data_IF_301498009933
#
_entry.id   IF_301498009933
#
_cell.length_a   1.000
_cell.length_b   1.000
_cell.length_c   1.000
_cell.angle_alpha   90.00
_cell.angle_beta   90.00
_cell.angle_gamma   90.00
#
_symmetry.space_group_name_H-M   'P 1'
#
loop_
_entity.id
_entity.type
_entity.pdbx_description
1 polymer ?
#
# COMPACT_ATOMS: atom_id res chain seq x y z
N UNK A 1 23.36 -50.56 15.48
CA UNK A 1 23.00 -49.99 14.73
C UNK A 1 22.20 -51.47 13.26
N UNK A 2 20.91 -51.23 13.29
CA UNK A 2 20.74 -52.64 12.44
C UNK A 2 20.35 -51.67 11.25
N UNK A 3 20.77 -52.63 10.15
CA UNK A 3 20.64 -52.16 8.60
C UNK A 3 19.08 -51.64 8.14
N UNK A 4 18.24 -51.65 9.38
CA UNK A 4 16.40 -51.36 8.25
C UNK A 4 16.39 -49.58 9.62
N UNK A 5 16.73 -48.95 9.85
CA UNK A 5 16.54 -48.21 10.70
C UNK A 5 17.14 -47.02 9.91
N UNK A 6 17.42 -47.10 9.81
CA UNK A 6 17.94 -46.14 8.25
C UNK A 6 16.91 -46.00 7.05
N UNK A 7 16.32 -46.37 6.93
CA UNK A 7 14.88 -46.21 5.94
C UNK A 7 13.63 -45.59 6.45
N UNK A 8 13.58 -45.99 7.78
CA UNK A 8 12.44 -45.78 8.83
C UNK A 8 12.88 -44.32 9.08
N UNK A 9 14.05 -43.86 9.74
CA UNK A 9 13.88 -42.38 9.74
C UNK A 9 14.47 -41.41 8.54
N UNK A 10 14.84 -42.16 7.31
CA UNK A 10 14.57 -41.61 5.95
C UNK A 10 12.70 -41.27 5.81
N UNK A 11 11.96 -42.41 5.93
CA UNK A 11 10.75 -42.40 5.71
C UNK A 11 10.25 -40.94 6.23
N UNK A 12 10.19 -41.07 7.86
CA UNK A 12 9.93 -40.09 8.48
C UNK A 12 10.66 -38.34 8.31
N UNK A 13 11.21 -38.67 8.32
CA UNK A 13 12.55 -37.47 7.31
C UNK A 13 11.81 -36.51 6.38
N UNK A 14 11.07 -37.63 5.55
CA UNK A 14 10.55 -36.91 3.66
C UNK A 14 9.27 -36.26 4.08
N UNK A 15 8.16 -37.06 5.29
CA UNK A 15 7.07 -36.69 6.21
C UNK A 15 6.59 -35.76 6.49
N UNK A 16 8.18 -35.56 7.22
CA UNK A 16 8.07 -34.71 7.95
C UNK A 16 8.42 -32.85 6.97
N UNK A 17 9.11 -32.84 6.10
CA UNK A 17 9.97 -32.26 5.03
C UNK A 17 8.17 -32.09 4.37
N UNK A 18 7.42 -32.64 4.37
CA UNK A 18 6.59 -32.77 3.00
C UNK A 18 5.21 -31.87 3.77
N UNK A 19 5.53 -32.30 5.40
CA UNK A 19 4.30 -31.19 6.12
C UNK A 19 4.50 -29.82 6.15
N UNK A 20 6.24 -29.70 6.44
CA UNK A 20 6.86 -27.92 6.33
C UNK A 20 6.17 -27.91 5.65
N UNK A 21 6.37 -27.99 4.14
CA UNK A 21 6.31 -27.39 2.49
C UNK A 21 4.67 -27.29 2.88
N UNK A 22 3.78 -28.03 2.93
CA UNK A 22 2.02 -27.81 2.70
C UNK A 22 1.99 -26.84 3.79
N UNK A 23 2.22 -27.22 5.27
CA UNK A 23 1.69 -26.11 6.54
C UNK A 23 2.71 -24.70 5.77
N UNK A 24 4.02 -24.19 5.79
CA UNK A 24 4.09 -23.15 5.02
C UNK A 24 3.41 -22.74 3.17
N UNK A 25 3.10 -23.22 2.84
CA UNK A 25 2.30 -22.86 1.55
C UNK A 25 0.38 -22.86 1.82
N UNK A 26 0.37 -23.48 2.72
CA UNK A 26 -0.64 -22.77 3.90
C UNK A 26 -1.00 -22.12 4.43
N UNK A 27 0.45 -21.60 5.03
CA UNK A 27 0.59 -20.07 5.46
C UNK A 27 0.52 -19.17 5.08
N UNK A 28 1.77 -19.46 3.78
CA UNK A 28 1.74 -18.16 2.76
C UNK A 28 0.67 -18.06 2.22
N UNK A 29 -0.39 -18.84 1.95
CA UNK A 29 -1.87 -18.47 0.62
C UNK A 29 -2.45 -18.20 1.66
N UNK A 30 -3.18 -17.90 2.94
CA UNK A 30 -3.69 -17.30 4.25
C UNK A 30 -2.87 -15.76 4.31
N UNK A 31 -1.99 -15.37 4.48
CA UNK A 31 -1.42 -14.22 4.38
C UNK A 31 -1.57 -13.73 3.31
N UNK A 32 -1.37 -14.48 1.78
CA UNK A 32 -1.57 -13.58 0.54
C UNK A 32 -3.31 -13.29 0.30
N UNK A 33 -3.93 -14.42 0.78
CA UNK A 33 -5.38 -14.31 0.50
C UNK A 33 -6.12 -12.50 1.61
N UNK A 34 -4.89 -12.70 2.91
CA UNK A 34 -5.55 -11.55 3.65
C UNK A 34 -5.08 -10.31 3.13
N UNK A 35 -3.96 -10.60 3.22
CA UNK A 35 -3.03 -9.04 1.99
C UNK A 35 -3.85 -8.37 0.70
N UNK A 36 -4.04 -9.61 0.07
CA UNK A 36 -4.68 -8.88 -1.32
C UNK A 36 -6.16 -8.51 -0.91
N UNK A 37 -7.01 -9.29 0.10
CA UNK A 37 -8.21 -8.14 0.44
C UNK A 37 -8.42 -7.42 1.36
N UNK A 38 -7.26 -7.08 1.78
CA UNK A 38 -7.31 -5.86 2.32
C UNK A 38 -6.84 -4.97 1.36
N UNK A 39 -6.25 -4.72 0.00
CA UNK A 39 -5.68 -3.86 -0.90
C UNK A 39 -7.13 -3.30 -1.29
N UNK A 40 -7.75 -4.59 -2.29
CA UNK A 40 -8.94 -4.49 -2.92
C UNK A 40 -9.96 -3.29 -1.48
N UNK A 41 -10.07 -3.73 -0.25
CA UNK A 41 -11.02 -2.84 -0.08
C UNK A 41 -10.56 -1.80 0.91
N UNK A 42 -9.31 -1.63 0.85
CA UNK A 42 -8.79 -0.13 0.85
C UNK A 42 -8.99 0.51 -0.94
N UNK A 43 -8.62 0.20 -1.95
CA UNK A 43 -8.78 1.06 -3.12
C UNK A 43 -10.59 1.07 -3.07
N UNK A 44 -11.39 0.58 -2.27
CA UNK A 44 -12.34 0.38 -2.61
C UNK A 44 -13.47 1.56 -1.83
N UNK A 45 -12.29 1.61 -0.63
CA UNK A 45 -12.53 2.81 0.24
C UNK A 45 -12.14 3.94 -0.19
N UNK A 46 -10.73 4.12 -0.95
CA UNK A 46 -10.32 5.80 -0.99
C UNK A 46 -11.53 5.53 -2.12
N UNK A 47 -12.02 5.00 -3.01
CA UNK A 47 -12.97 5.29 -4.28
C UNK A 47 -14.25 6.19 -3.92
N UNK A 48 -14.52 5.40 -2.59
CA UNK A 48 -15.71 5.94 -2.37
C UNK A 48 -16.12 7.05 -1.33
N UNK A 49 -14.83 7.04 -0.27
CA UNK A 49 -14.81 8.19 0.82
C UNK A 49 -12.92 9.19 0.74
N UNK A 50 -13.50 10.32 0.29
CA UNK A 50 -11.84 11.21 0.67
C UNK A 50 -11.92 11.19 2.30
N UNK A 51 -11.21 10.01 2.70
CA UNK A 51 -10.82 9.57 3.97
C UNK A 51 -9.57 10.61 4.29
N UNK A 52 -9.41 11.15 5.46
CA UNK A 52 -8.29 12.43 6.37
C UNK A 52 -7.24 11.40 6.16
N UNK A 53 -6.35 11.94 6.18
CA UNK A 53 -5.03 11.37 6.38
C UNK A 53 -4.95 10.45 7.78
N UNK A 54 -5.55 11.22 8.80
CA UNK A 54 -5.28 10.10 9.99
C UNK A 54 -5.70 8.93 10.07
N UNK A 55 -7.05 8.64 9.62
CA UNK A 55 -7.62 7.75 9.65
C UNK A 55 -7.28 6.79 8.42
N UNK A 56 -6.81 7.21 7.48
CA UNK A 56 -6.19 5.94 7.01
C UNK A 56 -4.84 5.28 6.81
N UNK A 57 -4.22 6.20 7.58
CA UNK A 57 -2.74 5.63 8.46
C UNK A 57 -3.12 5.19 9.98
N UNK A 58 -3.87 5.15 10.53
CA UNK A 58 -4.51 4.32 11.56
C UNK A 58 -4.66 3.14 11.10
N UNK A 59 -5.72 2.96 9.99
CA UNK A 59 -6.33 1.51 9.73
C UNK A 59 -5.15 1.09 9.05
N UNK A 60 -4.13 1.24 8.20
CA UNK A 60 -3.13 1.05 7.43
C UNK A 60 -1.99 0.02 8.37
N UNK A 61 -1.93 0.68 9.14
CA UNK A 61 -0.89 0.88 10.36
C UNK A 61 -1.53 -0.58 11.56
N UNK A 62 -2.93 -0.61 11.69
CA UNK A 62 -3.41 -1.84 12.37
C UNK A 62 -3.12 -3.00 11.83
N UNK A 63 -3.66 -2.56 10.49
CA UNK A 63 -3.78 -3.88 9.58
C UNK A 63 -2.34 -4.42 8.86
N UNK A 64 -1.28 -3.58 9.10
CA UNK A 64 -0.01 -4.43 8.89
C UNK A 64 0.24 -4.50 9.99
N UNK A 65 0.18 -4.62 11.17
CA UNK A 65 0.99 -5.03 12.34
C UNK A 65 -0.06 -6.37 12.53
N UNK A 66 -1.12 -6.49 12.62
CA UNK A 66 -2.26 -7.36 12.09
C UNK A 66 -1.46 -9.15 11.25
N UNK A 67 -1.33 -8.35 10.08
CA UNK A 67 -0.41 -9.57 8.95
C UNK A 67 0.63 -9.87 9.65
N UNK A 68 1.72 -8.96 9.55
CA UNK A 68 2.91 -9.01 10.94
C UNK A 68 2.66 -9.86 12.21
N UNK A 69 1.65 -10.19 12.94
CA UNK A 69 1.26 -11.09 13.75
C UNK A 69 0.75 -12.03 13.05
N UNK A 70 0.11 -12.81 12.48
CA UNK A 70 -0.03 -13.48 12.12
C UNK A 70 1.03 -14.47 10.98
N UNK A 71 1.47 -13.72 10.81
CA UNK A 71 2.68 -14.03 10.03
C UNK A 71 3.88 -14.79 10.72
N UNK A 72 3.81 -14.04 11.99
CA UNK A 72 4.73 -14.34 13.16
C UNK A 72 4.07 -15.44 13.90
N UNK A 73 3.39 -15.75 14.29
CA UNK A 73 2.80 -16.99 15.14
C UNK A 73 2.46 -18.07 13.87
N UNK A 74 2.13 -17.61 12.78
CA UNK A 74 2.74 -19.18 11.33
C UNK A 74 4.26 -19.80 11.60
N UNK A 75 5.17 -18.44 11.73
CA UNK A 75 6.59 -18.79 11.50
C UNK A 75 6.80 -19.51 12.99
N UNK A 76 6.78 -18.84 14.00
CA UNK A 76 6.65 -20.14 15.25
C UNK A 76 6.17 -21.18 14.98
N UNK A 77 4.90 -21.22 14.58
CA UNK A 77 4.71 -22.81 14.85
C UNK A 77 5.52 -23.76 13.68
N UNK A 78 5.30 -22.98 12.52
CA UNK A 78 6.13 -23.77 11.68
C UNK A 78 7.48 -24.09 12.01
N UNK A 79 8.39 -23.19 13.14
CA UNK A 79 9.88 -23.50 13.64
C UNK A 79 9.88 -24.20 15.06
N UNK A 80 8.50 -24.58 15.12
CA UNK A 80 8.45 -25.42 16.59
C UNK A 80 8.82 -26.78 16.19
N UNK A 81 10.04 -27.42 16.51
CA UNK A 81 10.11 -28.85 16.13
C UNK A 81 8.80 -29.77 16.39
N UNK A 82 8.61 -30.59 15.31
CA UNK A 82 7.74 -31.60 15.05
C UNK A 82 8.53 -32.84 15.48
N UNK A 83 7.75 -33.01 17.49
CA UNK A 83 8.54 -34.55 17.72
C UNK A 83 8.46 -35.77 17.11
N UNK A 84 9.02 -36.75 16.59
CA UNK A 84 9.05 -37.94 16.29
C UNK A 84 8.11 -38.75 16.50
N UNK A 85 7.41 -39.10 17.63
CA UNK A 85 6.46 -39.66 18.03
C UNK A 85 4.70 -38.54 17.46
N UNK A 86 5.01 -37.71 17.22
CA UNK A 86 3.51 -36.64 16.67
C UNK A 86 3.58 -37.20 15.02
N UNK A 87 4.74 -37.18 14.42
CA UNK A 87 5.09 -37.21 12.92
C UNK A 87 4.74 -39.22 12.78
N UNK A 88 4.71 -39.79 13.73
CA UNK A 88 4.67 -41.19 13.49
C UNK A 88 2.96 -41.62 14.02
N UNK A 89 2.42 -40.90 15.45
CA UNK A 89 0.83 -40.82 15.06
C UNK A 89 0.56 -40.21 13.74
N UNK A 90 0.68 -39.01 13.30
CA UNK A 90 0.16 -39.13 12.07
C UNK A 90 -0.03 -39.36 10.97
N UNK A 91 1.05 -40.10 10.45
CA UNK A 91 0.81 -41.08 9.98
C UNK A 91 -0.08 -42.51 10.00
N UNK A 92 -0.40 -42.85 11.00
CA UNK A 92 -1.35 -43.58 11.91
C UNK A 92 -2.32 -43.09 11.51
N UNK A 93 -2.88 -42.25 12.34
CA UNK A 93 -4.43 -41.58 11.71
C UNK A 93 -4.74 -41.73 10.41
N UNK A 94 -4.12 -41.37 9.55
CA UNK A 94 -3.81 -41.36 7.62
C UNK A 94 -4.34 -42.57 7.37
N UNK A 95 -3.50 -43.72 7.94
CA UNK A 95 -3.39 -45.28 7.41
C UNK A 95 -3.59 -46.85 8.80
N UNK A 96 -4.87 -46.25 8.94
CA UNK A 96 -5.58 -47.23 10.26
C UNK A 96 -4.88 -48.55 10.24
N UNK A 97 -4.06 -49.09 8.83
CA UNK A 97 -3.93 -50.54 8.88
C UNK A 97 -2.88 -50.53 9.53
N UNK A 98 -2.03 -49.49 9.86
CA UNK A 98 -0.76 -49.91 10.58
C UNK A 98 -0.92 -50.79 11.59
N UNK A 99 -1.86 -50.33 12.88
CA UNK A 99 -2.52 -50.83 14.11
C UNK A 99 -1.20 -50.56 15.06
N UNK A 100 -0.95 -49.32 15.03
CA UNK A 100 0.38 -48.71 16.19
C UNK A 100 1.33 -49.07 15.93
N UNK A 101 1.74 -49.56 15.27
CA UNK A 101 3.16 -50.56 14.82
C UNK A 101 4.45 -49.30 14.87
N UNK A 102 4.39 -48.26 14.37
CA UNK A 102 5.44 -47.22 13.73
C UNK A 102 5.65 -46.47 15.48
N UNK A 103 4.29 -45.85 15.61
CA UNK A 103 4.10 -45.53 17.17
C UNK A 103 4.79 -46.57 18.45
N UNK A 104 4.36 -47.56 18.27
CA UNK A 104 5.03 -48.82 19.26
C UNK A 104 6.67 -49.05 18.87
N UNK A 105 7.21 -49.31 17.66
CA UNK A 105 8.52 -48.90 17.35
C UNK A 105 9.65 -48.15 18.45
N UNK A 106 8.70 -46.93 17.67
CA UNK A 106 9.44 -45.55 18.45
C UNK A 106 9.49 -45.28 19.75
N UNK A 107 8.29 -45.72 20.42
CA UNK A 107 8.46 -46.35 22.03
C UNK A 107 9.28 -47.24 22.60
N UNK A 108 9.42 -48.64 21.89
CA UNK A 108 10.46 -49.24 22.24
C UNK A 108 11.61 -49.17 21.83
N UNK A 109 12.27 -47.95 20.85
CA UNK A 109 13.56 -47.90 21.00
C UNK A 109 13.68 -46.59 21.83
N UNK A 110 12.81 -45.80 22.10
CA UNK A 110 13.13 -44.83 23.08
C UNK A 110 13.31 -45.26 24.79
N UNK A 111 12.61 -46.42 24.87
CA UNK A 111 13.00 -47.35 26.34
C UNK A 111 13.88 -48.41 26.41
N UNK A 112 15.30 -48.11 26.47
CA UNK A 112 16.10 -48.72 27.64
C UNK A 112 16.40 -50.26 28.23
N UNK A 113 14.54 -50.28 29.11
CA UNK A 113 14.28 -51.79 29.21
C UNK A 113 13.52 -52.54 28.05
N UNK A 114 13.14 -52.32 26.93
CA UNK A 114 13.08 -52.87 26.37
C UNK A 114 13.90 -54.17 25.46
N UNK A 115 14.25 -55.19 25.17
CA UNK A 115 14.44 -56.25 24.70
C UNK A 115 14.92 -55.86 23.42
N UNK A 116 16.20 -55.86 23.03
CA UNK A 116 16.77 -55.89 21.68
C UNK A 116 16.09 -56.39 20.63
N UNK A 117 15.27 -57.61 20.87
CA UNK A 117 14.75 -58.74 20.01
C UNK A 117 13.53 -58.49 19.60
N UNK A 118 12.76 -57.23 20.23
CA UNK A 118 11.71 -57.13 20.57
C UNK A 118 11.55 -55.74 19.52
N UNK A 119 12.66 -55.13 19.94
CA UNK A 119 12.97 -53.42 18.67
C UNK A 119 12.93 -54.00 17.20
N UNK A 120 13.85 -55.46 17.23
CA UNK A 120 14.37 -55.63 15.74
C UNK A 120 12.41 -56.30 15.17
N UNK A 121 12.56 -56.68 16.09
CA UNK A 121 10.98 -57.30 15.41
C UNK A 121 9.56 -56.26 14.95
N UNK A 122 9.61 -55.28 15.67
CA UNK A 122 9.07 -53.96 15.46
C UNK A 122 9.70 -53.51 14.83
N UNK A 123 11.14 -53.37 14.15
CA UNK A 123 11.65 -53.06 13.08
C UNK A 123 10.93 -53.27 12.17
N UNK A 124 11.62 -54.74 11.62
CA UNK A 124 10.80 -55.36 10.70
C UNK A 124 9.35 -54.93 9.88
N UNK A 125 8.22 -54.86 10.84
CA UNK A 125 7.34 -55.12 11.16
C UNK A 125 6.95 -53.54 10.41
N UNK A 126 7.50 -52.65 11.05
CA UNK A 126 7.28 -51.18 10.62
C UNK A 126 7.80 -51.23 9.08
N UNK A 127 8.88 -51.70 8.60
CA UNK A 127 9.79 -51.78 7.23
C UNK A 127 8.88 -51.84 6.49
N UNK A 128 8.16 -53.05 6.53
CA UNK A 128 7.25 -53.50 5.81
C UNK A 128 5.93 -52.69 5.58
N UNK A 129 5.21 -52.41 6.59
CA UNK A 129 4.04 -51.45 6.31
C UNK A 129 4.71 -50.43 6.00
N UNK A 130 5.40 -49.20 6.00
CA UNK A 130 5.68 -48.39 5.87
C UNK A 130 5.97 -48.44 4.38
N UNK A 131 6.42 -49.46 3.69
CA UNK A 131 7.05 -49.56 2.33
C UNK A 131 5.49 -50.05 1.28
N UNK A 132 4.40 -50.28 2.19
CA UNK A 132 3.04 -50.34 1.53
C UNK A 132 2.46 -48.71 1.27
N UNK A 133 3.15 -47.47 2.02
CA UNK A 133 2.07 -46.49 1.97
C UNK A 133 3.40 -45.24 1.49
N UNK A 134 2.83 -44.94 0.11
CA UNK A 134 3.80 -43.60 -0.16
C UNK A 134 3.58 -42.32 0.57
N UNK A 135 4.49 -41.44 1.18
CA UNK A 135 4.77 -40.15 1.97
C UNK A 135 3.79 -39.54 1.43
N UNK A 136 3.54 -39.79 -0.02
CA UNK A 136 2.29 -38.43 -0.39
C UNK A 136 0.99 -39.07 0.25
N UNK A 137 1.00 -39.83 0.37
CA UNK A 137 -1.00 -39.92 0.37
C UNK A 137 -1.14 -39.68 2.04
N UNK A 138 -0.10 -39.13 2.63
CA UNK A 138 -0.47 -39.05 4.36
C UNK A 138 -1.06 -37.83 4.73
N UNK A 139 -0.32 -36.60 3.66
CA UNK A 139 -0.57 -35.01 4.06
C UNK A 139 -2.01 -34.67 2.96
N UNK A 140 -3.28 -34.04 3.51
CA UNK A 140 -4.48 -33.64 2.76
C UNK A 140 -4.17 -32.32 2.31
N UNK A 141 -3.79 -32.15 1.34
CA UNK A 141 -3.28 -30.64 0.24
C UNK A 141 -4.70 -30.07 -0.08
N UNK A 142 -5.89 -30.92 0.50
CA UNK A 142 -7.29 -29.77 0.19
C UNK A 142 -7.36 -28.43 0.80
N UNK A 143 -6.95 -28.16 2.25
CA UNK A 143 -7.16 -27.15 2.36
C UNK A 143 -6.16 -25.93 1.93
N UNK A 144 -5.02 -26.27 1.53
CA UNK A 144 -4.03 -25.43 0.51
C UNK A 144 -4.70 -25.08 -0.53
N UNK A 145 -5.23 -26.21 -1.72
CA UNK A 145 -6.15 -25.54 -2.81
C UNK A 145 -7.24 -25.09 -2.61
N UNK A 146 -8.21 -25.03 -1.40
CA UNK A 146 -9.50 -23.73 -1.27
C UNK A 146 -8.86 -22.88 -1.50
N UNK A 147 -7.76 -22.64 -0.22
CA UNK A 147 -6.90 -20.96 0.47
C UNK A 147 -6.67 -20.68 -1.64
N UNK A 148 -5.84 -21.27 -2.31
CA UNK A 148 -5.74 -20.84 -3.63
C UNK A 148 -6.50 -20.46 -4.61
N UNK A 149 -8.18 -21.56 -4.67
CA UNK A 149 -9.10 -20.59 -5.06
C UNK A 149 -10.02 -19.60 -4.81
N UNK A 150 -9.98 -19.11 -3.48
CA UNK A 150 -9.95 -18.78 -2.82
C UNK A 150 -9.38 -16.64 -3.24
N UNK A 151 -8.54 -17.15 -3.26
CA UNK A 151 -6.96 -15.73 -3.35
C UNK A 151 -6.97 -16.04 -4.69
N UNK A 152 -7.35 -16.43 -5.63
CA UNK A 152 -7.45 -16.49 -7.46
C UNK A 152 -8.68 -15.45 -7.53
N UNK A 153 -9.95 -16.54 -6.92
CA UNK A 153 -11.64 -15.56 -6.87
C UNK A 153 -11.49 -13.90 -6.62
N UNK A 154 -10.63 -13.70 -5.82
CA UNK A 154 -10.22 -12.65 -5.46
C UNK A 154 -9.26 -11.72 -6.24
N UNK A 155 -7.96 -12.46 -6.77
CA UNK A 155 -7.55 -11.24 -7.97
C UNK A 155 -8.44 -11.28 -8.67
N UNK A 156 -9.11 -12.38 -9.70
CA UNK A 156 -9.96 -12.25 -10.62
C UNK A 156 -10.79 -10.77 -10.46
N UNK A 157 -11.38 -10.84 -9.26
CA UNK A 157 -12.60 -9.76 -8.64
C UNK A 157 -11.26 -8.21 -8.66
N UNK A 158 -10.72 -8.18 -8.13
CA UNK A 158 -9.73 -7.24 -8.15
C UNK A 158 -8.87 -6.62 -9.64
N UNK A 159 -8.86 -7.75 -10.27
CA UNK A 159 -8.58 -7.29 -12.02
C UNK A 159 -9.37 -7.06 -12.78
N UNK A 160 -11.19 -7.20 -12.36
CA UNK A 160 -12.63 -6.93 -12.79
C UNK A 160 -12.34 -5.99 -12.81
N UNK A 161 -12.38 -4.98 -11.47
CA UNK A 161 -12.81 -3.97 -10.62
C UNK A 161 -11.58 -2.85 -10.96
N UNK A 162 -10.44 -3.18 -11.27
CA UNK A 162 -9.37 -2.40 -11.81
C UNK A 162 -9.55 -1.98 -13.05
N UNK A 163 -10.38 -3.26 -14.19
CA UNK A 163 -10.58 -2.86 -15.30
C UNK A 163 -11.87 -1.99 -15.65
N UNK A 164 -13.07 -2.35 -15.02
CA UNK A 164 -13.94 -1.12 -15.00
C UNK A 164 -13.52 0.12 -14.32
N UNK A 165 -12.92 0.38 -13.51
CA UNK A 165 -12.94 2.11 -13.14
C UNK A 165 -12.24 2.82 -13.34
N UNK A 166 -12.99 3.72 -13.92
CA UNK A 166 -12.32 4.95 -14.23
C UNK A 166 -11.39 5.47 -13.49
N UNK A 167 -11.32 5.43 -12.62
CA UNK A 167 -10.69 5.78 -11.58
C UNK A 167 -9.18 5.06 -11.13
N UNK A 168 -7.88 5.54 -11.45
CA UNK A 168 -6.33 4.80 -11.65
C UNK A 168 -6.16 4.10 -10.38
N UNK A 169 -6.41 2.37 -10.45
CA UNK A 169 -5.98 1.44 -9.23
C UNK A 169 -4.39 1.68 -8.77
N UNK A 170 -3.66 1.78 -9.76
CA UNK A 170 -2.36 2.03 -9.79
C UNK A 170 -2.01 3.23 -9.46
N UNK A 171 -2.56 4.61 -9.04
CA UNK A 171 -2.09 5.37 -7.57
C UNK A 171 -2.94 4.91 -6.58
N UNK A 172 -3.65 4.17 -6.42
CA UNK A 172 -4.46 3.83 -5.34
C UNK A 172 -3.38 2.55 -4.39
N UNK A 173 -2.65 1.74 -5.62
CA UNK A 173 -1.99 0.98 -5.01
C UNK A 173 -0.23 1.42 -4.66
N UNK A 174 0.21 2.76 -5.36
CA UNK A 174 1.25 3.09 -5.01
C UNK A 174 1.09 3.72 -3.78
N UNK A 175 -0.68 4.61 -3.31
CA UNK A 175 -0.74 5.05 -2.10
C UNK A 175 -0.52 4.06 -1.07
N UNK A 176 -0.84 2.69 -1.13
CA UNK A 176 -0.86 1.67 -0.21
C UNK A 176 0.77 1.20 0.31
N UNK A 177 1.42 1.64 -0.64
CA UNK A 177 3.15 1.02 -1.05
C UNK A 177 3.60 1.72 -0.14
N UNK A 178 3.36 3.23 -0.28
CA UNK A 178 4.12 4.38 -0.08
C UNK A 178 3.58 5.58 0.67
N UNK A 179 2.73 5.29 1.85
CA UNK A 179 1.99 6.02 3.06
C UNK A 179 3.08 7.52 3.54
N UNK A 180 4.31 7.72 3.22
CA UNK A 180 5.10 8.64 3.48
C UNK A 180 4.49 9.36 2.30
N UNK A 181 4.20 9.77 1.06
CA UNK A 181 4.22 10.59 -0.02
C UNK A 181 2.74 11.23 -0.02
N UNK A 182 2.80 12.21 0.04
CA UNK A 182 1.25 13.23 -0.67
C UNK A 182 0.83 13.02 -1.89
N UNK A 183 0.52 11.56 -2.01
CA UNK A 183 -0.29 11.29 -3.30
C UNK A 183 -1.54 11.73 -3.73
N UNK A 184 -1.81 12.41 -4.51
CA UNK A 184 -3.24 13.46 -4.17
C UNK A 184 -4.35 12.12 -4.62
N UNK A 185 -5.53 11.97 -4.17
CA UNK A 185 -6.43 10.99 -4.67
C UNK A 185 -6.34 10.87 -6.19
N UNK A 186 -6.96 9.25 -6.13
CA UNK A 186 -7.91 9.34 -7.65
C UNK A 186 -8.39 9.95 -8.24
N UNK A 187 -8.64 11.39 -8.66
CA UNK A 187 -9.46 12.15 -9.12
C UNK A 187 -9.99 12.27 -10.75
N UNK A 188 -11.05 12.11 -10.59
CA UNK A 188 -11.96 12.03 -12.49
C UNK A 188 -11.54 13.30 -12.75
N UNK A 189 -11.27 14.08 -12.43
CA UNK A 189 -10.97 15.50 -12.73
C UNK A 189 -9.21 15.89 -12.65
N UNK A 190 -8.33 16.30 -13.80
CA UNK A 190 -6.93 16.48 -13.16
C UNK A 190 -6.57 17.88 -13.67
N UNK A 191 -5.90 18.56 -12.92
CA UNK A 191 -5.03 19.69 -12.79
C UNK A 191 -4.11 19.68 -13.63
N UNK A 192 -3.72 20.13 -15.03
CA UNK A 192 -2.72 19.84 -15.69
C UNK A 192 -1.69 21.19 -14.87
N UNK A 193 -1.92 22.83 -15.53
CA UNK A 193 -1.01 23.09 -15.11
C UNK A 193 -1.83 24.60 -14.60
N UNK A 194 -1.20 24.84 -13.93
CA UNK A 194 -1.52 26.34 -12.79
C UNK A 194 -0.59 27.77 -13.17
N UNK A 195 -1.12 28.63 -14.21
CA UNK A 195 -0.16 30.31 -14.32
C UNK A 195 -0.97 31.34 -13.35
N UNK A 196 0.05 31.71 -12.48
CA UNK A 196 1.52 32.20 -12.65
C UNK A 196 1.71 30.93 -11.83
N UNK A 197 1.02 30.17 -10.92
CA UNK A 197 2.11 29.58 -9.64
C UNK A 197 2.36 30.76 -8.76
N UNK A 198 3.49 30.35 -7.93
CA UNK A 198 4.43 30.82 -7.31
C UNK A 198 5.04 32.65 -7.97
N UNK A 199 4.46 32.99 -7.72
CA UNK A 199 4.82 34.80 -8.29
C UNK A 199 5.24 36.16 -7.38
N UNK A 200 6.12 36.66 -7.24
CA UNK A 200 6.06 38.54 -7.33
C UNK A 200 4.88 39.17 -7.63
N UNK A 201 4.26 39.93 -7.28
CA UNK A 201 3.16 40.64 -7.95
C UNK A 201 3.15 42.51 -7.10
N UNK A 202 3.43 43.38 -8.15
CA UNK A 202 3.50 44.75 -7.36
C UNK A 202 1.77 45.13 -6.57
N UNK A 203 2.08 45.39 -5.32
CA UNK A 203 0.87 45.39 -5.09
C UNK A 203 -0.06 46.53 -5.46
N UNK A 204 -1.57 46.42 -5.00
CA UNK A 204 -2.48 46.94 -5.99
C UNK A 204 -3.14 46.45 -7.29
N UNK A 205 -2.40 45.45 -7.87
CA UNK A 205 -2.87 44.81 -9.25
C UNK A 205 -3.59 43.73 -8.92
N UNK A 206 -4.94 43.33 -9.68
CA UNK A 206 -5.70 42.24 -9.57
C UNK A 206 -4.63 41.08 -10.54
N UNK A 207 -4.47 39.65 -9.73
CA UNK A 207 -4.01 38.55 -10.61
C UNK A 207 -4.73 37.84 -11.15
N UNK A 208 -4.45 37.46 -12.68
CA UNK A 208 -5.40 36.85 -13.16
C UNK A 208 -4.83 35.15 -13.01
N UNK A 209 -5.00 34.44 -13.19
CA UNK A 209 -4.99 32.54 -12.50
C UNK A 209 -5.62 32.06 -13.67
N UNK A 210 -4.46 31.30 -14.36
CA UNK A 210 -5.13 30.70 -15.33
C UNK A 210 -4.97 28.93 -15.15
N UNK A 211 -5.76 27.92 -15.23
CA UNK A 211 -5.76 26.94 -15.22
C UNK A 211 -6.02 25.78 -16.24
N UNK A 212 -5.35 24.63 -16.53
CA UNK A 212 -5.67 24.29 -17.44
C UNK A 212 -5.85 22.97 -16.80
N UNK A 213 -7.58 22.65 -17.15
CA UNK A 213 -7.97 21.28 -16.85
C UNK A 213 -8.20 19.92 -17.54
N UNK A 214 -7.85 19.05 -17.29
CA UNK A 214 -7.90 17.09 -17.96
C UNK A 214 -8.82 16.25 -17.34
N UNK A 215 -8.98 15.36 -17.90
CA UNK A 215 -9.91 14.50 -17.59
C UNK A 215 -11.19 14.43 -17.82
N UNK A 216 -12.17 14.15 -16.72
CA UNK A 216 -13.65 14.62 -16.85
C UNK A 216 -13.59 15.91 -16.29
N UNK A 217 -14.60 17.09 -17.24
CA UNK A 217 -14.57 18.05 -17.02
C UNK A 217 -15.07 18.13 -15.51
N UNK A 218 -14.93 19.31 -14.54
CA UNK A 218 -15.88 19.31 -13.10
C UNK A 218 -17.13 20.36 -13.48
N UNK A 219 -18.14 19.81 -12.59
CA UNK A 219 -19.24 21.32 -12.69
C UNK A 219 -18.72 22.17 -12.19
N UNK A 220 -17.69 22.14 -11.19
CA UNK A 220 -17.35 23.87 -10.85
C UNK A 220 -15.79 23.68 -10.17
N UNK A 221 -15.37 24.80 -10.81
CA UNK A 221 -13.90 24.93 -10.45
C UNK A 221 -13.81 26.36 -9.65
N UNK A 222 -13.08 26.41 -8.33
CA UNK A 222 -13.27 27.58 -7.44
C UNK A 222 -11.46 27.64 -7.24
N UNK A 223 -11.37 29.02 -6.71
CA UNK A 223 -9.85 29.32 -6.55
C UNK A 223 -9.95 29.51 -5.04
N UNK A 224 -9.39 28.92 -3.42
CA UNK A 224 -9.57 29.20 -2.71
C UNK A 224 -7.82 29.63 -2.25
N UNK A 225 -8.61 30.92 -1.61
CA UNK A 225 -7.31 31.52 -1.27
C UNK A 225 -7.12 32.30 0.28
N UNK A 226 -6.07 32.76 1.08
CA UNK A 226 -5.83 33.17 2.18
C UNK A 226 -4.47 34.17 2.55
N UNK A 227 -5.15 35.29 3.14
CA UNK A 227 -3.89 36.20 3.38
C UNK A 227 -3.10 35.99 4.63
N UNK A 228 -3.95 35.66 5.43
CA UNK A 228 -3.75 35.58 7.12
C UNK A 228 -3.99 34.27 7.93
N UNK A 229 -4.10 33.09 6.94
CA UNK A 229 -4.36 31.46 7.52
C UNK A 229 -5.44 31.13 7.89
N UNK A 230 -6.23 32.74 8.41
CA UNK A 230 -7.53 32.32 9.35
C UNK A 230 -8.57 31.99 8.63
N UNK A 231 -8.86 32.71 7.85
CA UNK A 231 -10.12 32.66 6.97
C UNK A 231 -9.63 32.85 5.51
N UNK A 232 -10.46 31.66 4.96
CA UNK A 232 -10.53 31.64 3.43
C UNK A 232 -11.53 32.25 2.93
N UNK A 233 -11.50 32.60 1.54
CA UNK A 233 -12.30 33.28 0.51
C UNK A 233 -12.01 32.18 -0.74
N UNK A 234 -13.24 32.31 -1.20
CA UNK A 234 -13.46 31.38 -2.46
C UNK A 234 -13.85 32.30 -3.67
N UNK A 235 -13.25 31.76 -4.88
CA UNK A 235 -13.59 32.80 -6.50
C UNK A 235 -13.70 31.75 -7.22
N UNK A 236 -14.84 31.92 -7.67
CA UNK A 236 -15.22 30.81 -8.82
C UNK A 236 -14.29 31.17 -10.29
N UNK A 237 -14.38 30.40 -10.75
CA UNK A 237 -13.31 29.94 -12.20
C UNK A 237 -14.46 30.21 -13.68
N UNK A 238 -14.23 31.37 -14.30
CA UNK A 238 -15.15 30.89 -15.35
C UNK A 238 -13.97 29.97 -16.85
N UNK A 239 -15.20 29.20 -17.33
CA UNK A 239 -14.64 28.54 -18.47
C UNK A 239 -15.69 28.67 -19.52
N UNK A 240 -15.65 28.48 -20.59
CA UNK A 240 -16.02 28.33 -22.52
C UNK A 240 -16.15 26.83 -22.26
N UNK A 241 -17.69 26.30 -22.42
CA UNK A 241 -17.79 25.28 -23.41
C UNK A 241 -16.67 24.84 -24.08
N UNK A 242 -15.81 23.23 -23.81
CA UNK A 242 -15.41 22.65 -25.09
C UNK A 242 -13.66 23.41 -24.80
N UNK A 243 -13.15 24.27 -23.81
CA UNK A 243 -12.13 24.55 -23.57
C UNK A 243 -11.56 24.12 -22.10
N UNK A 244 -10.54 23.66 -22.30
CA UNK A 244 -9.76 22.90 -20.78
C UNK A 244 -9.16 24.02 -20.46
N UNK A 245 -9.12 25.40 -20.35
CA UNK A 245 -8.35 26.77 -19.79
C UNK A 245 -9.99 27.61 -19.21
N UNK A 246 -9.41 27.17 -17.48
CA UNK A 246 -10.55 28.09 -16.73
C UNK A 246 -9.71 29.33 -16.08
N UNK A 247 -10.14 30.29 -16.23
CA UNK A 247 -9.87 31.51 -15.76
C UNK A 247 -10.82 32.41 -14.69
N UNK A 248 -9.70 32.78 -13.80
CA UNK A 248 -9.89 33.32 -12.36
C UNK A 248 -9.22 34.73 -12.17
N UNK A 249 -9.85 35.20 -11.43
CA UNK A 249 -9.12 36.59 -11.39
C UNK A 249 -9.02 36.95 -9.72
N UNK A 250 -7.98 36.40 -8.91
CA UNK A 250 -7.47 36.68 -7.70
C UNK A 250 -7.87 38.46 -6.92
N UNK A 251 -8.56 38.48 -6.19
CA UNK A 251 -8.30 39.81 -5.83
C UNK A 251 -7.46 40.55 -5.46
N UNK A 252 -7.00 42.24 -5.06
CA UNK A 252 -5.71 42.67 -5.05
C UNK A 252 -5.38 42.21 -3.54
N UNK A 253 -3.90 41.43 -4.08
CA UNK A 253 -3.58 41.41 -2.90
C UNK A 253 -2.65 42.55 -2.48
N UNK A 254 -2.76 43.15 -0.81
CA UNK A 254 -1.91 43.90 -0.20
C UNK A 254 -0.99 43.24 1.00
N UNK A 255 -1.20 41.82 1.17
CA UNK A 255 -0.22 41.04 1.89
C UNK A 255 0.09 39.86 1.36
N UNK A 256 1.43 38.92 1.31
CA UNK A 256 1.45 37.60 0.94
C UNK A 256 -0.01 37.05 1.05
N UNK A 257 0.05 36.31 -0.18
CA UNK A 257 -1.80 35.72 0.13
C UNK A 257 -1.07 34.28 -0.52
N UNK A 258 -1.80 33.25 0.22
CA UNK A 258 -1.48 31.94 -0.17
C UNK A 258 -2.83 31.42 -1.09
N UNK A 259 -3.27 30.35 -2.16
CA UNK A 259 -4.03 30.12 -2.99
C UNK A 259 -3.64 28.41 -3.34
N UNK A 260 -4.44 27.86 -3.50
CA UNK A 260 -4.70 26.66 -4.46
C UNK A 260 -6.01 26.66 -5.23
N UNK A 261 -5.94 25.57 -5.98
CA UNK A 261 -7.42 25.09 -6.58
C UNK A 261 -8.01 24.05 -6.54
N UNK A 262 -9.50 24.35 -6.25
CA UNK A 262 -10.47 23.23 -6.22
C UNK A 262 -11.24 22.98 -7.33
N UNK A 263 -11.05 21.85 -7.87
CA UNK A 263 -12.14 21.67 -9.42
C UNK A 263 -12.57 20.22 -9.08
N UNK A 264 -13.83 20.31 -8.76
CA UNK A 264 -14.95 19.37 -8.52
C UNK A 264 -14.16 18.20 -7.99
N UNK A 265 -13.89 17.18 -7.72
CA UNK A 265 -12.81 16.29 -6.99
C UNK A 265 -11.58 16.43 -6.69
N UNK A 266 -11.18 17.24 -7.09
CA UNK A 266 -9.54 17.48 -7.06
C UNK A 266 -9.19 18.58 -6.06
N UNK A 267 -8.05 19.14 -5.88
CA UNK A 267 -7.04 19.97 -5.56
C UNK A 267 -6.04 19.90 -6.06
N UNK A 268 -5.04 21.43 -6.51
CA UNK A 268 -4.03 21.60 -6.66
C UNK A 268 -3.32 21.90 -5.07
N UNK A 269 -1.85 21.67 -6.27
CA UNK A 269 -0.99 22.41 -4.62
C UNK A 269 -0.86 23.97 -4.49
N UNK A 270 -0.39 23.86 -2.97
CA UNK A 270 -0.39 25.19 -2.73
C UNK A 270 0.58 26.23 -2.99
N UNK A 271 -0.22 27.25 -4.00
CA UNK A 271 0.92 28.51 -4.19
C UNK A 271 0.63 29.74 -3.44
N UNK A 272 2.23 30.28 -3.88
CA UNK A 272 2.14 31.80 -2.92
C UNK A 272 2.08 32.89 -3.94
N UNK A 273 1.35 34.11 -3.52
CA UNK A 273 1.89 35.24 -4.00
C UNK A 273 2.52 36.09 -3.01
N UNK A 274 3.54 36.42 -3.47
CA UNK A 274 4.31 37.68 -2.81
C UNK A 274 4.37 38.96 -3.23
N UNK A 275 3.90 40.22 -2.45
CA UNK A 275 3.52 41.31 -2.97
C UNK A 275 4.60 42.61 -2.82
N UNK A 276 5.16 43.24 -3.57
CA UNK A 276 6.33 44.28 -3.68
C UNK A 276 5.84 45.57 -3.36
N UNK A 277 6.47 46.31 -2.93
CA UNK A 277 5.27 47.94 -2.65
C UNK A 277 5.99 48.36 -4.07
N UNK A 278 5.10 49.42 -4.20
CA UNK A 278 5.28 50.42 -5.19
C UNK A 278 6.46 51.31 -5.14
N UNK A 279 8.23 51.40 -5.95
CA UNK A 279 8.73 52.40 -5.86
C UNK A 279 8.37 53.86 -5.27
N UNK A 280 8.40 54.07 -3.87
CA UNK A 280 7.92 55.66 -3.28
C UNK A 280 9.07 56.52 -4.04
N UNK A 281 8.85 57.75 -4.78
CA UNK A 281 9.50 58.50 -5.61
C UNK A 281 9.72 59.19 -3.88
N UNK A 282 11.57 59.31 -3.35
CA UNK A 282 11.59 60.06 -2.13
C UNK A 282 12.22 61.61 -2.35
N UNK A 283 13.16 61.62 -3.51
CA UNK A 283 13.73 62.99 -4.12
C UNK A 283 13.58 62.92 -5.10
N UNK A 284 13.26 64.03 -5.61
CA UNK A 284 12.98 64.30 -7.33
C UNK A 284 14.48 65.48 -7.39
N UNK A 285 15.23 65.69 -7.50
CA UNK A 285 16.39 66.68 -8.00
C UNK A 285 15.92 67.23 -9.34
N UNK A 286 16.33 68.83 -9.70
CA UNK A 286 15.85 69.03 -11.05
C UNK A 286 16.69 70.09 -11.04
N UNK A 287 18.12 69.38 -12.28
CA UNK A 287 18.96 70.22 -12.57
C UNK A 287 18.60 70.81 -13.69
N UNK A 288 18.09 72.64 -13.79
CA UNK A 288 17.83 73.45 -14.67
C UNK A 288 19.88 73.72 -15.78
N UNK A 289 19.68 73.14 -16.73
CA UNK A 289 20.44 73.80 -17.61
C UNK A 289 20.36 74.60 -18.45
N UNK A 290 21.18 75.75 -18.05
CA UNK A 290 20.17 76.96 -19.00
C UNK A 290 21.17 76.84 -20.06
N UNK A 291 20.55 77.77 -21.28
CA UNK A 291 21.12 77.72 -22.53
C UNK A 291 22.72 78.57 -22.60
N UNK A 292 23.84 78.61 -22.89
CA UNK A 292 25.32 79.50 -22.81
C UNK A 292 24.62 80.56 -23.17
N UNK A 293 23.84 81.52 -24.06
CA UNK A 293 23.95 82.61 -24.31
C UNK A 293 23.26 83.57 -23.17
N UNK A 294 22.19 82.65 -21.92
CA UNK A 294 22.14 83.30 -20.78
C UNK A 294 22.82 83.68 -19.46
N UNK A 295 24.38 83.03 -19.61
CA UNK A 295 25.20 83.10 -18.92
C UNK A 295 24.72 83.25 -17.42
N UNK A 296 23.92 82.29 -16.95
CA UNK A 296 23.49 81.43 -15.74
C UNK A 296 23.80 80.35 -15.19
N UNK A 297 24.09 80.36 -14.36
CA UNK A 297 24.97 79.06 -13.39
C UNK A 297 23.72 77.83 -13.65
N UNK A 298 23.98 76.56 -13.70
CA UNK A 298 23.41 75.62 -13.42
C UNK A 298 22.62 75.97 -12.19
N UNK A 299 21.10 75.53 -11.89
CA UNK A 299 20.99 74.90 -10.22
C UNK A 299 19.87 74.14 -10.38
N UNK A 300 20.29 73.00 -9.13
CA UNK A 300 19.53 71.92 -8.64
C UNK A 300 18.25 72.54 -7.84
#
# INVERSE_FOLDING_TARGET
MSVHSEPIRGYLQRVKGRIRTIEFGFAFAVIASIVLGVVVVEVILDHLFVLQRATRVAILSGLKIGVLCLAFVSAVRICRRIGDLYAARLVERGHPEMKNVLVSYLQAQADANTPQEIVELLERRTATALAQIPPESVVDVRPVTNVCYVTLCLLLFFAGYAGLSTKSVGTSLMRVLFPHREILPPTRTRILAVEPGNRVVQEGHPVNVRVRIGGVEPEDAQIVWTTDMRRWSTVDLAHTQGETIWLGVLPICAKRTTYFIQAGDTKSDRYEITTVPPPLVQLVEIELSFPAYTKLPTRT
#
